data_IF_998221994018
#
_entry.id   IF_998221994018
#
_cell.length_a   1.000
_cell.length_b   1.000
_cell.length_c   1.000
_cell.angle_alpha   90.00
_cell.angle_beta   90.00
_cell.angle_gamma   90.00
#
_symmetry.space_group_name_H-M   'P 1'
#
loop_
_entity.id
_entity.type
_entity.pdbx_description
1 polymer ?
#
# COMPACT_ATOMS: atom_id res chain seq x y z
N UNK A 1 4.73 -4.26 10.73
CA UNK A 1 3.67 -5.11 10.46
C UNK A 1 2.61 -4.49 10.33
N UNK A 2 1.79 -4.59 9.22
CA UNK A 2 0.95 -3.72 8.24
C UNK A 2 -0.50 -4.10 9.29
N UNK A 3 -1.07 -3.04 10.28
CA UNK A 3 -1.96 -3.36 11.08
C UNK A 3 -3.34 -4.21 10.53
N UNK A 4 -3.28 -4.34 9.05
CA UNK A 4 -4.05 -5.06 8.89
C UNK A 4 -4.29 -6.45 8.46
N UNK A 5 -3.36 -7.18 9.01
CA UNK A 5 -3.26 -8.30 8.66
C UNK A 5 -2.98 -8.70 10.32
N UNK A 6 -3.84 -10.36 10.63
CA UNK A 6 -3.62 -10.73 11.92
C UNK A 6 -3.17 -12.17 11.74
N UNK A 7 -2.16 -12.79 12.49
CA UNK A 7 -1.84 -13.93 12.88
C UNK A 7 -3.44 -15.06 13.50
N UNK A 8 -3.59 -15.56 13.52
CA UNK A 8 -4.01 -17.00 14.37
C UNK A 8 -3.81 -15.92 15.84
N UNK A 9 -3.33 -15.92 16.80
CA UNK A 9 -3.04 -15.61 18.14
C UNK A 9 -3.53 -14.17 18.02
N UNK A 10 -2.82 -13.15 17.19
CA UNK A 10 -3.81 -11.97 17.01
C UNK A 10 -4.97 -12.03 16.82
N UNK A 11 -5.52 -12.66 16.18
CA UNK A 11 -6.69 -12.48 15.83
C UNK A 11 -7.47 -13.36 17.18
N UNK A 12 -7.42 -13.91 17.75
CA UNK A 12 -7.38 -14.60 19.33
C UNK A 12 -7.57 -13.93 20.02
N UNK A 13 -6.43 -13.06 20.27
CA UNK A 13 -6.46 -11.40 21.33
C UNK A 13 -7.57 -10.87 21.17
N UNK A 14 -7.50 -10.25 19.62
CA UNK A 14 -8.96 -8.77 19.61
C UNK A 14 -9.69 -9.54 19.30
N UNK A 15 -10.25 -11.16 19.25
CA UNK A 15 -11.77 -11.49 19.44
C UNK A 15 -12.05 -11.78 20.82
N UNK A 16 -11.17 -11.66 21.48
CA UNK A 16 -11.30 -12.17 23.05
C UNK A 16 -11.59 -13.79 22.96
N UNK A 17 -11.53 -14.17 21.90
CA UNK A 17 -11.34 -16.01 21.78
C UNK A 17 -10.54 -17.28 21.65
N UNK A 18 -10.02 -18.19 22.42
CA UNK A 18 -9.08 -19.25 22.61
C UNK A 18 -8.77 -19.39 21.58
N UNK A 19 -7.64 -19.21 20.93
CA UNK A 19 -6.96 -19.81 19.69
C UNK A 19 -6.95 -20.75 19.38
N UNK A 20 -7.15 -21.73 20.03
CA UNK A 20 -7.46 -23.46 19.95
C UNK A 20 -8.77 -23.55 19.15
N UNK A 21 -9.80 -22.67 20.12
CA UNK A 21 -10.86 -22.43 18.97
C UNK A 21 -11.27 -22.14 17.48
N UNK A 22 -10.46 -20.74 18.04
CA UNK A 22 -10.23 -20.42 16.23
C UNK A 22 -9.65 -21.54 15.43
N UNK A 23 -8.63 -21.85 15.79
CA UNK A 23 -8.03 -23.10 14.71
C UNK A 23 -8.82 -24.45 14.79
N UNK A 24 -9.43 -24.96 15.38
CA UNK A 24 -11.01 -25.21 15.08
C UNK A 24 -12.16 -25.17 14.14
N UNK A 25 -12.78 -24.11 14.50
CA UNK A 25 -13.18 -23.15 13.35
C UNK A 25 -12.60 -23.24 11.62
N UNK A 26 -11.32 -22.76 11.85
CA UNK A 26 -10.50 -23.04 10.59
C UNK A 26 -10.15 -24.56 10.11
N UNK A 27 -9.72 -25.50 10.74
CA UNK A 27 -9.93 -26.80 10.36
C UNK A 27 -11.65 -27.22 9.89
N UNK A 28 -12.57 -26.49 10.27
CA UNK A 28 -13.84 -27.21 10.03
C UNK A 28 -14.79 -26.02 8.81
N UNK A 29 -13.38 -25.20 8.28
CA UNK A 29 -13.36 -24.27 7.14
C UNK A 29 -14.97 -23.11 7.47
N UNK A 30 -15.03 -22.71 8.60
CA UNK A 30 -16.41 -21.97 9.67
C UNK A 30 -15.40 -20.77 9.44
N UNK A 31 -14.02 -20.31 10.23
CA UNK A 31 -12.57 -19.71 9.86
C UNK A 31 -12.09 -19.87 8.44
N UNK A 32 -12.18 -19.18 7.94
CA UNK A 32 -11.12 -19.11 6.10
C UNK A 32 -10.29 -18.25 6.71
N UNK A 33 -8.64 -18.39 6.34
CA UNK A 33 -7.75 -17.54 6.14
C UNK A 33 -7.89 -16.75 4.86
N UNK A 34 -7.36 -15.41 5.17
CA UNK A 34 -7.45 -14.72 3.69
C UNK A 34 -6.33 -14.60 2.50
N UNK A 35 -5.42 -15.27 3.38
CA UNK A 35 -3.89 -15.29 2.88
C UNK A 35 -3.22 -16.35 3.79
N UNK A 36 -1.41 -16.64 3.59
CA UNK A 36 -1.25 -17.06 4.64
C UNK A 36 0.53 -16.55 4.33
N UNK A 37 1.28 -16.60 5.26
CA UNK A 37 3.02 -16.40 5.61
C UNK A 37 3.64 -17.28 4.52
N UNK A 38 5.21 -16.77 4.75
CA UNK A 38 6.23 -17.56 4.00
C UNK A 38 6.18 -18.53 4.62
N UNK A 39 5.90 -19.19 5.70
CA UNK A 39 5.90 -20.81 6.87
C UNK A 39 4.93 -21.03 6.56
N UNK A 40 4.04 -20.84 5.89
CA UNK A 40 1.75 -21.54 5.51
C UNK A 40 1.50 -20.96 6.80
N UNK A 41 1.66 -20.54 7.53
CA UNK A 41 0.72 -19.94 8.48
C UNK A 41 -0.27 -19.33 8.11
N UNK A 42 -1.44 -19.44 8.79
CA UNK A 42 -2.91 -18.80 8.57
C UNK A 42 -3.21 -17.32 8.59
N UNK A 43 -3.33 -16.27 7.53
CA UNK A 43 -3.21 -14.97 7.73
C UNK A 43 -4.70 -14.70 7.94
N UNK A 44 -5.08 -13.84 8.52
CA UNK A 44 -6.67 -13.23 8.55
C UNK A 44 -6.29 -11.15 8.20
N UNK A 45 -7.69 -11.25 7.55
CA UNK A 45 -8.00 -9.45 7.51
C UNK A 45 -8.86 -9.29 8.72
N UNK A 46 -8.94 -8.14 9.08
CA UNK A 46 -9.49 -7.64 10.08
C UNK A 46 -10.73 -7.55 9.71
N UNK A 47 -11.36 -7.70 8.87
CA UNK A 47 -12.90 -8.12 8.74
C UNK A 47 -12.95 -9.61 9.18
N UNK A 48 -12.34 -10.59 9.28
CA UNK A 48 -12.37 -11.43 9.90
C UNK A 48 -12.75 -11.50 11.47
N UNK A 49 -12.64 -10.64 12.37
CA UNK A 49 -13.21 -10.36 13.43
C UNK A 49 -14.97 -10.36 13.52
N UNK A 50 -15.06 -9.99 12.50
CA UNK A 50 -16.63 -9.47 12.70
C UNK A 50 -17.23 -10.89 12.67
N UNK A 51 -16.90 -11.72 11.65
CA UNK A 51 -16.82 -13.48 11.26
C UNK A 51 -16.70 -14.18 12.72
N UNK A 52 -15.33 -13.87 13.16
CA UNK A 52 -15.15 -14.41 14.62
C UNK A 52 -16.65 -14.42 15.71
N UNK A 53 -16.57 -12.65 15.49
CA UNK A 53 -17.94 -12.46 16.26
C UNK A 53 -19.12 -12.99 16.22
N UNK A 54 -19.36 -12.90 15.23
CA UNK A 54 -20.77 -14.14 14.69
C UNK A 54 -20.87 -15.60 15.17
N UNK A 55 -20.06 -16.24 14.74
CA UNK A 55 -19.83 -17.63 14.89
C UNK A 55 -19.73 -17.61 16.61
N UNK A 56 -19.33 -17.07 17.47
CA UNK A 56 -18.70 -17.09 18.85
C UNK A 56 -20.27 -17.21 19.47
N UNK A 57 -21.46 -15.92 18.69
CA UNK A 57 -22.64 -15.81 19.21
C UNK A 57 -23.23 -16.88 18.59
N UNK A 58 -23.14 -17.87 18.06
CA UNK A 58 -23.69 -18.98 17.32
C UNK A 58 -23.90 -20.05 18.66
N UNK A 59 -22.31 -20.00 18.73
CA UNK A 59 -21.61 -20.54 19.65
C UNK A 59 -22.16 -20.99 21.20
N UNK A 60 -22.36 -19.18 21.62
CA UNK A 60 -22.90 -18.76 22.53
C UNK A 60 -24.49 -19.03 22.87
N UNK A 61 -24.98 -19.60 21.66
CA UNK A 61 -26.72 -19.85 21.79
C UNK A 61 -26.98 -21.45 21.64
N UNK A 62 -25.78 -21.92 21.71
CA UNK A 62 -25.64 -23.68 22.29
C UNK A 62 -25.32 -24.29 20.84
N UNK A 63 -25.07 -24.12 19.73
CA UNK A 63 -25.20 -24.39 18.32
C UNK A 63 -23.47 -25.31 18.35
N UNK A 64 -23.64 -26.11 17.82
CA UNK A 64 -22.47 -27.69 17.87
C UNK A 64 -21.57 -26.20 16.53
N UNK A 65 -20.40 -26.90 16.70
CA UNK A 65 -19.25 -26.45 15.28
C UNK A 65 -20.33 -26.88 13.62
N UNK A 66 -21.10 -27.88 13.56
CA UNK A 66 -21.51 -28.83 12.71
C UNK A 66 -23.06 -28.06 12.32
N UNK A 67 -23.35 -27.74 13.44
CA UNK A 67 -24.64 -26.96 13.66
C UNK A 67 -24.32 -25.61 12.51
N UNK A 68 -23.71 -24.46 13.56
CA UNK A 68 -23.21 -23.52 12.65
C UNK A 68 -22.65 -23.52 11.36
N UNK A 69 -22.01 -24.46 11.02
CA UNK A 69 -21.55 -24.83 9.81
C UNK A 69 -22.25 -24.86 8.50
N UNK A 70 -23.68 -25.73 9.04
CA UNK A 70 -25.15 -25.66 8.17
C UNK A 70 -25.51 -24.19 7.94
N UNK A 71 -25.71 -23.65 8.92
CA UNK A 71 -26.89 -22.60 9.22
C UNK A 71 -25.70 -21.31 8.56
N UNK A 72 -23.77 -21.00 8.46
CA UNK A 72 -23.50 -20.79 8.07
C UNK A 72 -23.57 -20.72 6.01
N UNK A 73 -23.66 -22.02 5.85
CA UNK A 73 -23.62 -22.45 4.22
C UNK A 73 -25.22 -22.11 3.76
N UNK A 74 -26.19 -22.03 4.48
CA UNK A 74 -27.94 -22.34 4.15
C UNK A 74 -27.89 -20.39 4.10
N UNK A 75 -27.86 -19.42 4.96
CA UNK A 75 -28.08 -18.41 5.32
C UNK A 75 -26.90 -17.12 4.89
N UNK A 76 -25.52 -17.88 4.61
CA UNK A 76 -24.82 -16.65 4.42
C UNK A 76 -24.18 -16.30 5.80
N UNK A 77 -23.05 -15.86 6.11
CA UNK A 77 -22.46 -15.19 6.86
C UNK A 77 -22.81 -13.43 6.45
N UNK A 78 -23.38 -12.61 7.25
CA UNK A 78 -24.22 -11.22 6.68
C UNK A 78 -22.53 -10.50 6.63
N UNK A 79 -22.55 -10.48 5.11
CA UNK A 79 -21.87 -9.39 4.40
C UNK A 79 -21.77 -8.44 5.15
N UNK A 80 -20.89 -7.16 5.73
CA UNK A 80 -21.11 -6.51 5.83
C UNK A 80 -21.76 -5.10 5.43
N UNK A 81 -22.85 -4.36 6.11
CA UNK A 81 -24.04 -3.90 6.10
C UNK A 81 -23.70 -2.27 4.52
N UNK A 82 -23.08 -2.98 3.66
CA UNK A 82 -22.35 -1.74 2.70
C UNK A 82 -22.80 -2.62 1.29
N UNK A 83 -23.68 -2.61 0.79
CA UNK A 83 -24.61 -3.35 -0.60
C UNK A 83 -23.74 -2.51 -1.77
N UNK A 84 -22.45 -3.12 -1.67
CA UNK A 84 -22.20 -2.66 -3.17
C UNK A 84 -21.59 -4.31 -3.62
N UNK A 85 -21.83 -4.85 -4.82
CA UNK A 85 -21.24 -6.41 -4.90
C UNK A 85 -19.85 -6.06 -5.58
N UNK A 86 -19.07 -6.55 -4.51
CA UNK A 86 -17.57 -6.71 -4.63
C UNK A 86 -17.52 -7.64 -6.06
N UNK A 87 -16.91 -7.06 -7.08
CA UNK A 87 -16.31 -8.02 -7.99
C UNK A 87 -15.49 -8.76 -7.22
N UNK A 88 -15.18 -10.47 -7.49
CA UNK A 88 -14.46 -11.13 -7.02
C UNK A 88 -12.87 -10.44 -6.67
N UNK A 89 -12.35 -9.57 -7.22
CA UNK A 89 -11.11 -8.65 -7.31
C UNK A 89 -11.19 -7.85 -6.41
N UNK A 90 -11.76 -6.98 -5.82
CA UNK A 90 -12.03 -5.96 -4.73
C UNK A 90 -12.78 -6.15 -3.86
N UNK A 91 -11.35 -6.98 -2.95
CA UNK A 91 -11.44 -7.79 -1.69
C UNK A 91 -10.22 -6.34 -0.98
N UNK A 92 -10.46 -6.87 0.51
CA UNK A 92 -9.10 -5.70 1.45
C UNK A 92 -8.14 -5.88 0.86
N UNK A 93 -7.69 -7.00 -0.13
CA UNK A 93 -5.67 -7.45 -0.85
C UNK A 93 -6.07 -7.13 -2.14
N UNK A 94 -4.68 -6.31 -2.50
CA UNK A 94 -4.60 -6.31 -4.16
C UNK A 94 -3.76 -7.52 -4.74
N UNK A 95 -3.64 -7.56 -5.81
CA UNK A 95 -2.96 -8.88 -6.51
C UNK A 95 -1.58 -7.53 -6.98
N UNK A 96 -0.48 -8.11 -7.99
CA UNK A 96 0.67 -7.47 -8.28
C UNK A 96 -0.21 -6.72 -9.42
N UNK A 97 -0.95 -7.58 -10.19
CA UNK A 97 -1.72 -6.96 -11.44
C UNK A 97 -2.49 -4.86 -10.60
N UNK A 98 -3.04 -5.64 -10.02
CA UNK A 98 -4.17 -4.48 -9.80
C UNK A 98 -3.51 -3.65 -8.62
N UNK A 99 -2.40 -3.93 -8.27
CA UNK A 99 -1.46 -2.78 -7.29
C UNK A 99 -1.11 -1.89 -7.72
N UNK A 100 -0.09 -2.70 -9.17
CA UNK A 100 0.38 -2.06 -10.23
C UNK A 100 -0.66 -0.75 -10.74
N UNK A 101 -1.89 -1.83 -11.32
CA UNK A 101 -2.64 -0.43 -12.15
C UNK A 101 -2.94 0.17 -11.18
N UNK A 102 -3.75 0.08 -10.03
CA UNK A 102 -3.85 1.54 -9.12
C UNK A 102 -2.99 2.49 -8.91
N UNK A 103 -1.96 1.58 -8.50
CA UNK A 103 -0.33 3.08 -8.37
C UNK A 103 0.13 3.36 -9.41
N UNK A 104 -0.02 3.25 -10.77
CA UNK A 104 0.64 3.61 -11.94
C UNK A 104 2.20 2.90 -12.28
N UNK A 105 2.19 2.20 -11.67
CA UNK A 105 3.65 1.50 -11.84
C UNK A 105 3.72 0.44 -12.52
N UNK A 106 4.86 -0.33 -13.29
CA UNK A 106 4.26 -1.59 -14.22
C UNK A 106 4.42 -2.98 -12.88
N UNK A 107 3.85 -4.23 -13.16
CA UNK A 107 3.95 -5.36 -12.46
C UNK A 107 5.17 -5.66 -12.46
N UNK A 108 6.11 -5.56 -12.99
CA UNK A 108 7.92 -5.69 -13.53
C UNK A 108 8.36 -4.85 -12.08
N UNK A 109 8.18 -3.68 -12.13
CA UNK A 109 8.61 -2.60 -10.99
C UNK A 109 8.50 -3.14 -9.87
N UNK A 110 6.87 -3.35 -9.77
CA UNK A 110 6.24 -3.84 -8.21
C UNK A 110 7.40 -5.07 -7.64
N UNK A 111 7.63 -5.87 -8.62
CA UNK A 111 8.60 -7.48 -8.14
C UNK A 111 9.91 -7.03 -8.11
N UNK A 112 10.67 -5.96 -9.00
CA UNK A 112 11.83 -5.58 -9.06
C UNK A 112 12.13 -5.09 -7.27
N UNK A 113 11.06 -4.16 -6.71
CA UNK A 113 11.51 -3.24 -5.49
C UNK A 113 11.24 -4.86 -4.63
N UNK A 114 9.92 -5.57 -4.75
CA UNK A 114 10.12 -6.65 -3.74
C UNK A 114 11.51 -7.54 -3.50
N UNK A 115 11.87 -7.97 -4.41
CA UNK A 115 12.90 -8.51 -5.08
C UNK A 115 13.90 -7.62 -4.21
N UNK A 116 14.62 -6.44 -4.16
CA UNK A 116 14.93 -5.61 -3.88
C UNK A 116 15.11 -5.18 -1.71
N UNK A 117 14.14 -6.26 -1.35
CA UNK A 117 13.28 -5.93 -0.44
C UNK A 117 12.69 -4.05 -0.03
N UNK A 118 12.39 -3.69 -0.45
CA UNK A 118 11.75 -2.23 -0.33
C UNK A 118 10.25 -2.52 0.01
N UNK A 119 9.59 -3.47 -0.63
CA UNK A 119 8.26 -3.95 -0.54
C UNK A 119 7.78 -5.57 -0.07
N UNK A 120 7.41 -5.52 0.46
CA UNK A 120 6.89 -6.87 0.69
C UNK A 120 5.46 -7.05 1.07
N UNK A 121 4.98 -8.52 0.44
CA UNK A 121 3.64 -8.75 0.68
C UNK A 121 3.33 -8.96 1.56
N UNK A 122 1.89 -8.51 2.34
CA UNK A 122 1.19 -8.54 3.55
C UNK A 122 1.04 -10.44 3.66
N UNK A 123 0.68 -10.88 2.63
CA UNK A 123 0.11 -12.57 2.44
C UNK A 123 0.39 -12.76 1.35
N UNK A 124 0.07 -14.43 1.20
CA UNK A 124 0.03 -14.69 -0.01
C UNK A 124 -0.92 -15.78 -0.21
N UNK A 125 -1.69 -15.92 -0.93
CA UNK A 125 -2.78 -17.20 -1.18
C UNK A 125 -2.57 -18.08 -1.21
N UNK A 126 -3.25 -19.55 -1.35
CA UNK A 126 -2.98 -20.74 -0.91
C UNK A 126 -2.34 -21.14 -2.22
N UNK A 127 -2.58 -21.13 -3.07
CA UNK A 127 -1.76 -20.86 -4.40
C UNK A 127 -0.44 -20.01 -4.39
N UNK A 128 0.49 -19.56 -3.96
CA UNK A 128 1.26 -18.39 -3.59
C UNK A 128 1.28 -17.38 -4.21
N UNK A 129 0.31 -16.97 -4.86
CA UNK A 129 0.20 -15.44 -5.50
C UNK A 129 0.38 -14.25 -3.98
N UNK A 130 1.14 -13.43 -4.29
CA UNK A 130 1.05 -12.34 -3.23
C UNK A 130 0.12 -11.41 -3.46
N UNK A 131 -0.42 -10.85 -2.41
CA UNK A 131 -1.17 -9.83 -1.78
C UNK A 131 -0.72 -8.78 -1.01
N UNK A 132 -1.44 -7.89 -1.38
CA UNK A 132 -0.89 -6.20 -0.84
C UNK A 132 -1.86 -5.79 -0.33
N UNK A 133 -2.32 -5.06 0.78
CA UNK A 133 -3.44 -3.95 1.62
C UNK A 133 -3.08 -2.57 0.44
N UNK A 134 -4.24 -1.71 0.40
CA UNK A 134 -4.87 -1.16 -0.26
C UNK A 134 -3.43 0.18 0.38
N UNK A 135 -2.83 0.45 1.40
CA UNK A 135 -1.69 1.23 1.75
C UNK A 135 -0.19 1.35 0.60
N UNK A 136 -0.19 0.06 0.07
CA UNK A 136 0.70 -0.03 -0.92
C UNK A 136 0.19 0.45 -1.97
N UNK A 137 -0.38 1.04 -2.41
CA UNK A 137 -1.44 2.32 -3.30
C UNK A 137 -0.02 3.30 -3.15
N UNK A 138 -0.31 3.60 -1.96
CA UNK A 138 0.48 5.29 -1.48
C UNK A 138 1.66 4.93 -1.22
N UNK A 139 2.26 3.91 -1.03
CA UNK A 139 3.68 3.19 -0.22
C UNK A 139 4.47 3.61 -2.38
N UNK A 140 3.71 2.92 -3.29
CA UNK A 140 4.32 2.76 -4.48
C UNK A 140 4.58 3.99 -4.87
N UNK A 141 3.44 4.82 -4.93
CA UNK A 141 3.79 6.19 -5.25
C UNK A 141 4.58 6.84 -4.82
N UNK A 142 5.50 6.92 -3.35
CA UNK A 142 6.22 7.43 -2.64
C UNK A 142 7.12 7.14 -3.05
N UNK A 143 7.25 5.73 -2.88
CA UNK A 143 8.45 5.09 -3.51
C UNK A 143 9.42 5.66 -4.79
N UNK A 144 8.55 6.57 -6.32
CA UNK A 144 8.31 6.48 -7.79
C UNK A 144 8.51 7.76 -7.33
N UNK A 145 7.84 8.71 -6.09
CA UNK A 145 8.50 10.16 -6.17
C UNK A 145 9.81 10.53 -5.51
N UNK A 146 10.12 9.36 -4.57
CA UNK A 146 11.76 9.18 -4.27
C UNK A 146 12.56 9.20 -5.07
N UNK A 147 12.64 8.12 -6.23
CA UNK A 147 13.34 7.83 -7.26
C UNK A 147 13.43 9.42 -8.18
N UNK A 148 12.17 10.09 -8.04
CA UNK A 148 12.17 11.39 -9.52
C UNK A 148 12.84 12.62 -8.38
N UNK A 149 12.72 12.16 -6.77
CA UNK A 149 14.20 13.14 -6.37
C UNK A 149 15.60 12.68 -6.46
N UNK A 150 15.73 11.42 -6.74
CA UNK A 150 17.08 11.21 -7.31
C UNK A 150 17.65 10.41 -6.35
N UNK A 151 17.13 9.96 -5.57
CA UNK A 151 17.22 8.70 -4.64
C UNK A 151 17.44 7.66 -5.22
N UNK A 152 18.45 6.54 -4.72
CA UNK A 152 18.88 5.21 -5.52
C UNK A 152 18.04 4.65 -5.11
N UNK A 153 17.62 2.62 -5.51
CA UNK A 153 16.86 1.90 -5.15
C UNK A 153 17.45 1.84 -3.52
N UNK A 154 19.07 1.92 -3.30
CA UNK A 154 19.86 1.21 -2.15
C UNK A 154 19.74 2.52 -0.76
N UNK A 155 19.38 3.66 -1.42
CA UNK A 155 18.98 4.41 -0.43
C UNK A 155 17.10 4.57 0.03
N UNK A 156 16.46 4.17 -1.16
CA UNK A 156 15.32 4.04 -0.71
C UNK A 156 14.69 2.36 0.17
N UNK A 157 15.72 1.55 0.12
CA UNK A 157 15.70 0.39 0.88
C UNK A 157 16.01 0.99 2.08
N UNK A 158 17.03 1.80 2.52
CA UNK A 158 17.37 2.07 3.74
C UNK A 158 15.99 2.82 4.58
N UNK A 159 15.59 3.67 3.32
CA UNK A 159 14.28 4.63 4.27
C UNK A 159 13.45 3.50 4.75
N UNK A 160 13.01 2.24 3.76
CA UNK A 160 12.24 1.31 3.84
C UNK A 160 12.26 0.72 5.31
N UNK A 161 13.39 0.56 5.36
CA UNK A 161 14.31 -0.46 6.38
C UNK A 161 13.84 0.40 8.16
N UNK A 162 14.46 1.26 7.52
CA UNK A 162 13.59 2.51 9.26
C UNK A 162 12.52 2.51 9.19
N UNK A 163 11.54 2.51 8.28
CA UNK A 163 10.23 2.93 8.52
C UNK A 163 9.53 1.64 9.44
N UNK A 164 10.27 0.37 8.78
CA UNK A 164 9.56 -1.30 9.54
C UNK A 164 10.40 -0.64 11.00
N UNK A 165 11.80 -0.10 11.28
CA UNK A 165 12.32 0.09 12.36
C UNK A 165 11.18 0.46 13.27
N UNK A 166 11.00 1.63 13.13
CA UNK A 166 10.10 2.63 13.45
C UNK A 166 8.83 1.67 13.95
N UNK A 167 8.23 1.54 13.22
CA UNK A 167 7.20 0.33 13.54
C UNK A 167 7.52 -0.79 14.44
N UNK A 168 8.36 -0.99 14.20
CA UNK A 168 8.72 -2.34 15.37
C UNK A 168 8.97 -1.64 17.14
N UNK A 169 9.47 -0.13 16.71
CA UNK A 169 9.85 0.04 18.24
C UNK A 169 8.68 0.66 18.80
N UNK A 170 7.47 1.31 18.15
CA UNK A 170 6.63 1.61 18.09
C UNK A 170 5.66 0.82 19.04
N UNK A 171 5.53 -0.36 18.28
CA UNK A 171 4.81 -1.79 18.81
C UNK A 171 5.24 -2.05 19.94
N UNK A 172 6.70 -2.06 20.50
CA UNK A 172 7.27 -2.48 21.72
C UNK A 172 8.18 -2.09 21.88
N UNK A 173 8.54 -1.08 22.75
CA UNK A 173 10.02 -0.32 22.68
C UNK A 173 11.18 -1.16 23.54
N UNK A 174 10.10 -1.83 24.36
CA UNK A 174 11.11 -2.23 25.48
C UNK A 174 12.36 -3.39 24.81
N UNK A 175 11.39 -3.98 23.77
CA UNK A 175 12.69 -4.91 23.02
C UNK A 175 13.44 -4.05 22.64
N UNK A 176 14.17 -3.44 23.02
CA UNK A 176 15.38 -2.69 21.91
C UNK A 176 15.82 -1.69 23.12
N UNK A 177 17.38 -2.13 23.40
CA UNK A 177 18.45 -1.13 24.15
C UNK A 177 17.82 0.72 24.08
N UNK A 178 17.46 1.14 25.13
CA UNK A 178 17.09 2.78 25.10
C UNK A 178 18.21 3.76 24.07
N UNK A 179 19.38 3.13 24.67
CA UNK A 179 20.32 3.84 23.47
C UNK A 179 20.68 3.57 22.03
N UNK A 180 20.08 2.26 22.11
CA UNK A 180 19.93 2.04 20.42
C UNK A 180 18.98 2.70 19.90
N UNK A 181 17.44 2.53 20.31
CA UNK A 181 16.74 3.57 20.03
C UNK A 181 16.76 4.69 20.01
N UNK A 182 17.57 5.66 20.36
CA UNK A 182 17.82 7.28 20.57
C UNK A 182 18.41 7.33 19.79
N UNK A 183 19.63 6.12 19.20
CA UNK A 183 20.90 6.25 17.80
C UNK A 183 19.66 6.64 16.73
N UNK A 184 18.66 5.29 16.88
CA UNK A 184 18.45 5.37 15.32
C UNK A 184 17.00 6.22 15.14
N UNK A 185 16.18 7.04 16.13
CA UNK A 185 15.62 7.98 16.01
C UNK A 185 16.52 9.40 15.72
N UNK A 186 17.38 9.76 16.23
CA UNK A 186 18.23 10.05 15.67
C UNK A 186 18.53 10.33 14.82
N UNK A 187 18.68 9.64 13.85
CA UNK A 187 19.46 9.31 12.45
C UNK A 187 17.90 9.30 11.20
N UNK A 188 16.75 8.68 12.17
CA UNK A 188 15.78 9.26 11.16
C UNK A 188 15.80 10.56 11.03
N UNK A 189 15.61 11.18 11.60
CA UNK A 189 15.19 12.77 11.67
C UNK A 189 16.05 13.26 10.92
N UNK A 190 17.39 12.80 11.15
CA UNK A 190 18.38 13.93 10.43
C UNK A 190 18.20 13.53 8.59
N UNK A 191 17.59 12.18 8.35
CA UNK A 191 17.23 11.55 7.45
C UNK A 191 15.64 12.76 6.63
N UNK A 192 15.05 12.82 7.88
CA UNK A 192 13.51 13.49 7.24
C UNK A 192 14.26 15.01 7.10
N UNK A 193 15.21 15.52 7.78
CA UNK A 193 15.62 16.97 7.31
C UNK A 193 16.25 17.14 6.02
N UNK A 194 17.36 16.19 5.62
CA UNK A 194 17.86 15.76 4.82
C UNK A 194 17.16 15.64 3.10
N UNK A 195 15.47 15.37 3.43
CA UNK A 195 14.77 15.37 2.34
C UNK A 195 13.93 16.49 2.61
N UNK A 196 13.68 17.42 3.62
CA UNK A 196 13.13 18.24 3.01
C UNK A 196 13.47 19.34 2.74
N UNK A 197 15.30 19.43 2.83
CA UNK A 197 15.78 20.44 2.22
C UNK A 197 16.19 20.19 0.92
N UNK A 198 16.33 19.00 0.33
CA UNK A 198 15.97 18.39 -1.01
C UNK A 198 15.19 19.28 -1.57
N UNK A 199 13.71 18.10 -1.17
CA UNK A 199 12.33 18.80 -1.56
C UNK A 199 12.64 20.44 -2.12
N UNK A 200 12.93 20.95 -1.02
CA UNK A 200 13.10 22.41 -1.19
C UNK A 200 13.73 23.19 -2.22
N UNK A 201 14.84 22.56 -2.08
CA UNK A 201 16.03 22.18 -3.27
C UNK A 201 15.08 22.53 -4.96
N UNK A 202 13.95 21.40 -4.77
CA UNK A 202 13.31 20.65 -6.27
C UNK A 202 12.18 22.22 -5.98
N UNK A 203 11.64 22.90 -5.30
CA UNK A 203 10.29 23.48 -5.44
C UNK A 203 11.13 24.59 -5.81
N UNK A 204 12.39 25.28 -5.45
CA UNK A 204 13.20 26.69 -6.18
C UNK A 204 13.69 26.25 -7.11
N UNK A 205 13.98 25.01 -7.99
CA UNK A 205 14.05 24.52 -9.32
C UNK A 205 12.89 24.51 -10.56
N UNK A 206 11.83 24.70 -9.67
CA UNK A 206 10.59 24.51 -10.57
C UNK A 206 10.32 25.79 -10.56
N UNK A 207 10.46 26.57 -9.65
CA UNK A 207 9.95 27.90 -9.84
C UNK A 207 10.75 28.62 -10.99
N UNK A 208 11.75 28.56 -10.67
CA UNK A 208 13.04 28.81 -11.72
C UNK A 208 13.07 28.59 -13.70
N UNK A 209 12.42 27.05 -13.50
CA UNK A 209 12.18 26.84 -14.77
C UNK A 209 10.66 26.97 -15.29
N UNK A 210 9.55 27.36 -14.96
CA UNK A 210 8.38 27.73 -14.87
C UNK A 210 8.51 29.55 -15.33
N UNK A 211 9.12 30.71 -14.74
CA UNK A 211 9.53 31.70 -15.26
C UNK A 211 10.29 31.78 -16.53
N UNK A 212 11.33 30.73 -17.02
CA UNK A 212 11.97 30.40 -17.80
C UNK A 212 11.33 30.19 -19.46
N UNK A 213 10.08 28.87 -18.75
CA UNK A 213 9.10 28.56 -19.66
C UNK A 213 8.00 29.92 -19.86
N UNK A 214 7.47 30.47 -19.15
CA UNK A 214 6.64 31.72 -19.43
C UNK A 214 7.17 32.60 -19.91
N UNK A 215 8.46 33.20 -19.93
CA UNK A 215 9.05 34.10 -20.83
C UNK A 215 8.96 33.45 -22.27
N UNK A 216 9.54 31.93 -22.14
CA UNK A 216 10.32 31.81 -23.76
C UNK A 216 8.92 30.93 -25.04
N UNK A 217 7.87 30.66 -24.06
CA UNK A 217 6.22 31.04 -24.50
C UNK A 217 6.07 32.18 -25.35
N UNK A 218 5.93 33.73 -24.51
CA UNK A 218 6.06 34.55 -24.98
C UNK A 218 6.54 35.22 -26.30
N UNK A 219 8.13 34.84 -25.78
CA UNK A 219 9.29 35.30 -27.06
C UNK A 219 8.33 34.36 -28.43
N UNK A 220 7.83 33.11 -28.26
CA UNK A 220 7.55 32.03 -29.34
C UNK A 220 6.70 33.11 -29.86
N UNK A 221 5.63 33.06 -29.33
CA UNK A 221 4.10 33.61 -29.69
C UNK A 221 3.84 35.05 -30.60
N UNK A 222 5.55 36.16 -29.67
CA UNK A 222 5.63 36.96 -30.76
C UNK A 222 6.38 36.76 -32.14
N UNK A 223 7.35 35.87 -32.04
CA UNK A 223 7.66 35.20 -33.18
C UNK A 223 6.17 34.90 -34.54
N UNK A 224 5.68 34.01 -33.55
CA UNK A 224 4.75 33.59 -34.79
C UNK A 224 3.73 33.85 -35.34
N UNK A 225 3.25 35.38 -34.77
CA UNK A 225 2.81 36.77 -35.01
C UNK A 225 3.43 37.68 -36.00
N UNK A 226 4.92 37.45 -35.44
CA UNK A 226 5.01 38.09 -36.68
C UNK A 226 5.80 37.49 -38.31
N UNK A 227 5.74 36.00 -38.17
CA UNK A 227 6.45 35.39 -39.18
C UNK A 227 4.56 35.21 -39.96
N UNK A 228 3.37 35.21 -39.39
CA UNK A 228 2.21 35.26 -40.26
C UNK A 228 1.83 36.25 -40.43
N UNK A 229 2.17 38.01 -40.09
CA UNK A 229 2.58 39.03 -40.89
C UNK A 229 3.28 39.09 -42.25
N UNK A 230 4.35 38.54 -42.18
CA UNK A 230 5.23 38.50 -43.00
C UNK A 230 4.92 37.66 -44.17
N UNK A 231 4.45 36.02 -44.25
CA UNK A 231 3.98 35.36 -44.86
C UNK A 231 2.20 35.43 -45.52
N UNK A 232 1.51 36.72 -45.12
CA UNK A 232 0.92 37.48 -45.40
C UNK A 232 1.29 38.48 -46.53
N UNK A 233 2.21 39.17 -45.92
CA UNK A 233 2.72 40.08 -47.17
C UNK A 233 3.07 39.93 -48.28
N UNK A 234 3.99 38.66 -47.99
CA UNK A 234 4.56 37.97 -49.23
C UNK A 234 3.65 37.60 -50.05
N UNK A 235 2.15 37.02 -49.86
CA UNK A 235 1.53 36.29 -50.47
C UNK A 235 0.32 37.62 -51.47
N UNK A 236 0.45 39.12 -50.62
CA UNK A 236 -0.12 40.41 -51.55
C UNK A 236 0.96 40.70 -52.51
N UNK A 237 2.48 40.65 -52.52
CA UNK A 237 2.84 41.49 -53.37
C UNK A 237 3.20 40.18 -54.88
N UNK A 238 2.83 38.81 -54.26
CA UNK A 238 2.73 37.58 -55.58
C UNK A 238 1.46 37.77 -56.39
N UNK A 239 0.50 38.66 -56.08
CA UNK A 239 -0.60 39.04 -57.08
C UNK A 239 -0.60 40.08 -57.24
N UNK A 240 -0.17 41.03 -57.21
CA UNK A 240 0.56 42.52 -57.81
C UNK A 240 1.10 42.51 -58.85
#
# INVERSE_FOLDING_TARGET
MNNNVLSLEDLAGRAGVPATRLAEWTKAKLLKPDGFSEDKSPLFALGSLDRVGLIQRLADLGYGTDEITKIVKKVGLPRDGRGRKKDPGKGEFLTVGNLAEQSGVSPRTIKHWEDKGIIEPDMRTEGGFRLYSENYIFLCQLIRDLQLFGYTLEEIKSVSDDVRTLLAIEADPEKFPAAEVEKRLAAMLEAIQVLFAKMKLLEEGIERWEDLLKKKKKDILALQTRNKKRAKTAKDDDHA
#
